data_IF_606019305896
#
_entry.id   IF_606019305896
#
_cell.length_a   1.000
_cell.length_b   1.000
_cell.length_c   1.000
_cell.angle_alpha   90.00
_cell.angle_beta   90.00
_cell.angle_gamma   90.00
#
_symmetry.space_group_name_H-M   'P 1'
#
loop_
_entity.id
_entity.type
_entity.pdbx_description
1 polymer ?
#
# COMPACT_ATOMS: atom_id res chain seq x y z
N UNK A 1 1.64 27.63 8.47
CA UNK A 1 0.18 26.62 8.94
C UNK A 1 0.55 25.19 8.79
N UNK A 2 0.90 24.50 9.82
CA UNK A 2 0.66 23.40 10.18
C UNK A 2 -0.35 22.58 9.71
N UNK A 3 -1.28 22.38 9.09
CA UNK A 3 -2.11 21.40 9.02
C UNK A 3 -1.91 20.20 9.84
N UNK A 4 -3.51 20.31 10.64
CA UNK A 4 -3.22 19.29 11.83
C UNK A 4 -3.38 17.71 10.83
N UNK A 5 -2.15 17.51 11.10
CA UNK A 5 -2.03 15.96 10.72
C UNK A 5 -2.31 15.11 11.97
N UNK A 6 -3.32 14.50 11.73
CA UNK A 6 -3.75 13.62 12.92
C UNK A 6 -3.33 12.12 13.70
N UNK A 7 -2.11 12.23 12.55
CA UNK A 7 -1.08 11.15 12.94
C UNK A 7 0.65 11.41 13.50
N UNK A 8 1.30 10.94 14.04
CA UNK A 8 2.79 11.62 15.06
C UNK A 8 3.01 11.34 13.23
N UNK A 9 4.36 12.21 12.88
CA UNK A 9 5.23 12.39 11.96
C UNK A 9 6.36 11.57 12.63
N UNK A 10 6.48 10.20 11.96
CA UNK A 10 8.09 9.57 12.20
C UNK A 10 8.67 10.20 11.56
N UNK A 11 9.93 9.70 12.33
CA UNK A 11 11.03 9.55 11.19
C UNK A 11 11.32 8.62 9.75
N UNK A 12 11.93 8.98 9.03
CA UNK A 12 12.38 7.80 8.23
C UNK A 12 12.77 6.64 8.36
N UNK A 13 13.65 6.16 9.66
CA UNK A 13 14.29 5.48 9.94
C UNK A 13 13.32 4.92 10.61
N UNK A 14 12.61 4.89 11.39
CA UNK A 14 11.44 4.69 12.43
C UNK A 14 10.69 4.05 11.83
N UNK A 15 10.18 4.53 10.62
CA UNK A 15 9.00 3.85 9.78
C UNK A 15 10.25 2.86 9.09
N UNK A 16 11.39 2.79 8.19
CA UNK A 16 12.31 1.72 7.86
C UNK A 16 11.84 0.40 8.89
N UNK A 17 12.84 1.00 10.51
CA UNK A 17 12.78 -0.12 11.30
C UNK A 17 11.16 -1.18 11.31
N UNK A 18 10.31 -0.47 11.86
CA UNK A 18 8.74 -0.84 12.20
C UNK A 18 8.60 -1.66 10.53
N UNK A 19 8.82 -1.42 9.33
CA UNK A 19 8.05 -2.01 7.78
C UNK A 19 9.04 -3.36 7.96
N UNK A 20 9.93 -3.11 8.18
CA UNK A 20 11.43 -4.40 8.18
C UNK A 20 10.90 -5.32 8.94
N UNK A 21 10.40 -5.28 10.49
CA UNK A 21 9.91 -5.66 11.60
C UNK A 21 8.84 -6.43 11.24
N UNK A 22 7.66 -5.88 10.98
CA UNK A 22 6.31 -5.95 11.01
C UNK A 22 5.64 -6.27 10.09
N UNK A 23 5.97 -5.63 8.86
CA UNK A 23 4.92 -5.42 7.66
C UNK A 23 6.19 -6.63 6.82
N UNK A 24 7.25 -6.55 6.20
CA UNK A 24 8.10 -7.48 5.43
C UNK A 24 8.75 -8.32 6.01
N UNK A 25 8.24 -9.83 5.32
CA UNK A 25 9.01 -10.85 5.93
C UNK A 25 10.36 -11.30 4.97
N UNK A 26 11.87 -12.22 5.31
CA UNK A 26 12.27 -12.66 4.59
C UNK A 26 12.95 -11.88 3.92
N UNK A 27 13.60 -11.92 2.39
CA UNK A 27 14.20 -11.14 1.54
C UNK A 27 13.68 -9.94 1.41
N UNK A 28 12.56 -9.43 1.48
CA UNK A 28 11.60 -8.59 0.89
C UNK A 28 12.28 -7.24 2.49
N UNK A 29 12.27 -7.76 3.58
CA UNK A 29 12.56 -6.93 4.70
C UNK A 29 13.84 -6.42 4.50
N UNK A 30 14.91 -7.17 4.10
CA UNK A 30 16.41 -6.66 3.68
C UNK A 30 16.62 -6.05 2.65
N UNK A 31 16.46 -6.30 1.83
CA UNK A 31 16.17 -5.62 0.15
C UNK A 31 15.22 -3.95 0.16
N UNK A 32 13.96 -4.40 1.02
CA UNK A 32 13.27 -2.66 1.32
C UNK A 32 14.42 -1.56 2.02
N UNK A 33 15.08 -0.71 1.55
CA UNK A 33 15.97 0.71 1.58
C UNK A 33 14.71 1.55 1.85
N UNK A 34 15.86 2.78 2.76
CA UNK A 34 15.74 4.23 2.50
C UNK A 34 15.06 4.72 0.84
N UNK A 35 15.88 4.30 -0.28
CA UNK A 35 15.77 4.59 -1.60
C UNK A 35 14.28 4.31 -2.27
N UNK A 36 13.48 3.55 -1.38
CA UNK A 36 12.13 2.99 -2.07
C UNK A 36 11.11 3.88 -1.30
N UNK A 37 11.27 4.67 -0.63
CA UNK A 37 10.13 6.02 -0.01
C UNK A 37 10.99 7.11 -0.29
N UNK A 38 12.16 7.25 -0.04
CA UNK A 38 12.19 8.77 -0.50
C UNK A 38 13.56 8.96 -1.25
N UNK A 39 13.49 9.65 -2.16
CA UNK A 39 12.86 11.23 -1.95
C UNK A 39 11.64 11.29 -2.61
N UNK A 40 11.15 10.16 -3.71
CA UNK A 40 10.35 9.49 -4.42
C UNK A 40 10.11 8.45 -4.11
N UNK A 41 9.20 7.87 -3.51
CA UNK A 41 8.55 6.52 -2.97
C UNK A 41 8.66 5.49 -4.42
N UNK A 42 8.59 4.51 -4.34
CA UNK A 42 9.05 3.45 -5.88
C UNK A 42 7.19 3.18 -5.47
N UNK A 43 6.39 3.61 -7.06
CA UNK A 43 4.94 2.37 -6.79
C UNK A 43 5.39 1.26 -6.72
N UNK A 44 6.11 0.18 -7.49
CA UNK A 44 6.13 -0.71 -7.24
C UNK A 44 6.41 -1.51 -5.51
N UNK A 45 7.04 -0.66 -4.68
CA UNK A 45 7.28 -0.97 -3.57
C UNK A 45 6.06 -0.74 -2.33
N UNK A 46 5.41 0.44 -2.94
CA UNK A 46 4.03 1.22 -2.01
C UNK A 46 3.04 -0.01 -2.33
N UNK A 47 2.54 -0.22 -3.54
CA UNK A 47 2.24 -1.30 -4.23
C UNK A 47 2.32 -2.79 -2.75
N UNK A 48 3.57 -3.31 -3.38
CA UNK A 48 3.71 -4.43 -2.19
C UNK A 48 3.46 -4.54 -0.80
N UNK A 49 4.07 -2.91 -0.36
CA UNK A 49 3.59 -2.75 1.30
C UNK A 49 1.82 -2.74 1.27
N UNK A 50 0.88 -2.42 0.76
CA UNK A 50 -0.05 -2.17 1.28
C UNK A 50 -0.66 -3.75 0.91
N UNK A 51 0.14 -4.34 -0.41
CA UNK A 51 -0.36 -5.82 -0.20
C UNK A 51 -0.16 -6.65 0.68
N UNK A 52 0.87 -6.55 1.27
CA UNK A 52 1.62 -6.72 3.08
C UNK A 52 0.77 -6.40 4.04
N UNK A 53 0.19 -5.31 3.75
CA UNK A 53 -0.67 -4.83 4.72
C UNK A 53 -2.04 -5.34 5.10
N UNK A 54 -2.74 -5.50 4.01
CA UNK A 54 -4.07 -5.99 3.36
C UNK A 54 -3.78 -7.97 3.96
N UNK A 55 -2.64 -8.57 3.49
CA UNK A 55 -2.22 -10.13 3.89
C UNK A 55 -2.71 -9.67 5.40
N UNK A 56 -2.14 -8.78 5.89
CA UNK A 56 -1.50 -8.68 7.30
C UNK A 56 -3.21 -8.60 8.40
N UNK A 57 -4.30 -7.87 8.12
CA UNK A 57 -5.24 -7.20 8.50
C UNK A 57 -6.05 -8.15 8.57
N UNK A 58 -6.43 -8.28 6.69
CA UNK A 58 -7.57 -9.30 5.89
C UNK A 58 -7.11 -10.20 5.92
N UNK A 59 -5.94 -11.22 6.11
CA UNK A 59 -5.34 -12.58 5.06
C UNK A 59 -5.84 -12.58 3.66
N UNK A 60 -5.66 -11.74 3.52
CA UNK A 60 -5.40 -11.79 2.02
C UNK A 60 -4.33 -12.07 0.90
N UNK A 61 -4.61 -13.02 0.49
CA UNK A 61 -3.64 -14.23 -0.16
C UNK A 61 -2.78 -12.94 -1.44
N UNK A 62 -1.82 -13.22 -1.96
CA UNK A 62 -1.47 -12.32 -2.83
C UNK A 62 -2.30 -12.49 -4.58
N UNK A 63 -2.27 -13.95 -4.70
CA UNK A 63 -3.27 -14.61 -6.00
C UNK A 63 -4.74 -13.77 -6.20
N UNK A 64 -5.43 -13.33 -4.47
CA UNK A 64 -6.67 -13.16 -5.02
C UNK A 64 -6.67 -11.55 -5.40
N UNK A 65 -5.64 -10.81 -5.79
CA UNK A 65 -5.39 -9.37 -6.34
C UNK A 65 -5.38 -9.68 -7.75
N UNK A 66 -5.13 -10.65 -8.34
CA UNK A 66 -5.10 -10.89 -9.30
C UNK A 66 -6.54 -11.62 -10.19
N UNK A 67 -7.46 -12.18 -9.02
CA UNK A 67 -8.73 -12.13 -9.00
C UNK A 67 -9.72 -10.90 -10.39
N UNK A 68 -9.84 -11.81 -11.67
CA UNK A 68 -10.63 -10.68 -12.51
C UNK A 68 -12.29 -11.19 -12.05
N UNK A 69 -12.74 -10.20 -11.86
CA UNK A 69 -14.64 -9.91 -11.43
C UNK A 69 -15.24 -10.57 -12.60
N UNK A 70 -15.95 -11.81 -12.21
CA UNK A 70 -16.73 -12.71 -13.27
C UNK A 70 -18.19 -11.82 -13.96
N UNK A 71 -18.19 -10.70 -13.68
CA UNK A 71 -19.85 -9.74 -14.40
C UNK A 71 -19.30 -9.04 -15.21
N UNK A 72 -18.22 -8.87 -15.79
CA UNK A 72 -17.73 -8.11 -16.74
C UNK A 72 -17.46 -9.40 -17.78
N UNK A 73 -18.09 -8.90 -19.26
CA UNK A 73 -18.13 -9.50 -20.29
C UNK A 73 -16.14 -8.61 -20.78
N UNK A 74 -15.41 -8.57 -20.03
CA UNK A 74 -14.01 -8.22 -20.68
C UNK A 74 -13.51 -9.12 -21.92
N UNK A 75 -13.32 -8.36 -22.66
CA UNK A 75 -13.08 -8.84 -24.53
C UNK A 75 -11.17 -8.78 -23.74
N UNK A 76 -10.83 -9.85 -24.01
CA UNK A 76 -9.02 -9.69 -24.05
C UNK A 76 -8.67 -9.86 -22.17
N UNK A 77 -8.67 -10.69 -21.35
CA UNK A 77 -8.31 -10.55 -20.22
C UNK A 77 -6.96 -10.61 -20.05
N UNK A 78 -6.26 -10.86 -20.21
CA UNK A 78 -4.70 -10.48 -20.30
C UNK A 78 -4.10 -9.21 -20.37
N UNK A 79 -4.91 -8.45 -21.34
CA UNK A 79 -4.57 -6.70 -21.18
C UNK A 79 -4.54 -6.07 -19.50
N UNK A 80 -5.54 -6.51 -18.94
CA UNK A 80 -5.76 -5.83 -17.72
C UNK A 80 -5.28 -7.00 -16.68
N UNK A 81 -4.20 -7.58 -16.75
CA UNK A 81 -3.10 -8.37 -15.97
C UNK A 81 -2.48 -7.15 -14.29
N UNK A 82 -1.89 -6.35 -15.28
CA UNK A 82 -1.13 -5.58 -15.02
C UNK A 82 -1.66 -4.72 -14.04
N UNK A 83 -3.15 -4.31 -14.36
CA UNK A 83 -4.07 -3.13 -13.60
C UNK A 83 -4.83 -3.95 -12.56
N UNK A 84 -5.22 -5.01 -12.65
CA UNK A 84 -5.75 -5.51 -11.55
C UNK A 84 -5.22 -6.15 -10.71
N UNK A 85 -4.37 -5.65 -9.87
CA UNK A 85 -3.70 -5.68 -8.90
C UNK A 85 -3.51 -4.47 -7.84
N UNK A 86 -3.27 -3.71 -8.87
CA UNK A 86 -3.41 -2.33 -8.21
C UNK A 86 -4.91 -1.76 -7.77
N UNK A 87 -5.79 -1.87 -9.09
CA UNK A 87 -7.31 -1.90 -8.39
C UNK A 87 -7.66 -2.73 -7.47
N UNK A 88 -7.58 -4.05 -7.06
CA UNK A 88 -7.74 -4.62 -6.32
C UNK A 88 -7.28 -3.92 -4.69
N UNK A 89 -6.12 -3.53 -5.00
CA UNK A 89 -5.45 -2.99 -3.21
C UNK A 89 -5.88 -1.49 -3.44
N UNK A 90 -6.39 -0.76 -4.32
CA UNK A 90 -7.20 0.50 -4.35
C UNK A 90 -8.05 0.51 -3.66
N UNK A 91 -9.17 -0.62 -3.89
CA UNK A 91 -10.49 -0.86 -3.64
C UNK A 91 -10.60 -1.23 -2.26
N UNK A 92 -9.53 -2.26 -1.71
CA UNK A 92 -9.21 -2.39 -0.62
C UNK A 92 -8.92 -1.63 0.47
N UNK A 93 -7.57 -1.08 -0.23
CA UNK A 93 -7.58 0.32 1.15
C UNK A 93 -8.48 1.34 1.18
N UNK A 94 -9.50 1.80 -0.08
CA UNK A 94 -10.30 2.70 0.56
C UNK A 94 -11.22 1.83 1.15
N UNK A 95 -11.34 0.82 1.65
CA UNK A 95 -12.16 0.09 2.74
C UNK A 95 -11.66 0.58 3.70
N UNK A 96 -10.36 -0.37 4.24
CA UNK A 96 -9.36 -0.01 5.37
C UNK A 96 -9.21 1.21 6.05
N UNK A 97 -8.66 2.08 5.19
CA UNK A 97 -7.83 3.58 5.86
C UNK A 97 -8.75 4.10 6.41
N UNK A 98 -10.24 4.50 6.14
CA UNK A 98 -10.92 4.86 6.73
C UNK A 98 -11.62 4.63 8.54
N UNK A 99 -10.85 2.98 8.64
CA UNK A 99 -10.93 2.58 9.84
C UNK A 99 -9.63 3.03 10.58
N UNK A 100 -8.47 3.49 9.93
CA UNK A 100 -7.59 3.84 10.07
C UNK A 100 -7.47 5.33 10.32
N UNK A 101 -8.55 6.32 10.14
CA UNK A 101 -8.94 7.30 9.81
C UNK A 101 -8.23 8.41 9.28
N UNK A 102 -7.73 7.77 8.14
CA UNK A 102 -7.23 8.14 7.05
C UNK A 102 -8.51 7.64 5.79
N UNK A 103 -8.74 9.25 4.90
CA UNK A 103 -10.06 9.42 3.89
C UNK A 103 -9.35 10.28 2.82
N UNK A 104 -8.33 10.45 2.25
CA UNK A 104 -8.06 11.35 1.46
C UNK A 104 -7.17 10.10 0.46
N UNK A 105 -7.08 8.88 0.51
CA UNK A 105 -6.54 7.77 -0.15
C UNK A 105 -6.85 8.44 -1.86
N UNK A 106 -5.98 7.78 -2.98
CA UNK A 106 -6.20 8.20 -4.21
C UNK A 106 -5.62 7.21 -4.77
N UNK A 107 -6.28 6.84 -6.03
CA UNK A 107 -5.39 5.71 -6.74
C UNK A 107 -3.88 6.33 -7.32
N UNK A 108 -3.87 7.79 -7.27
CA UNK A 108 -2.49 8.40 -7.56
C UNK A 108 -1.18 8.22 -6.62
N UNK A 109 -1.78 7.41 -4.83
CA UNK A 109 -0.89 6.89 -4.15
C UNK A 109 -0.17 5.68 -4.26
N UNK A 110 -0.98 4.83 -5.29
CA UNK A 110 -0.34 3.86 -6.21
C UNK A 110 0.69 3.69 -6.96
N UNK A 111 -0.07 5.04 -8.17
CA UNK A 111 0.78 4.62 -9.42
C UNK A 111 1.73 5.81 -9.42
N UNK A 112 1.62 7.28 -8.60
CA UNK A 112 2.53 8.33 -8.70
C UNK A 112 2.50 8.96 -7.39
N UNK A 113 2.98 8.01 -6.17
CA UNK A 113 3.58 8.26 -4.92
C UNK A 113 4.22 9.37 -4.84
N UNK A 114 3.56 10.81 -4.41
CA UNK A 114 4.36 11.79 -3.84
C UNK A 114 5.30 11.87 -2.58
N UNK A 115 4.75 11.38 -1.94
CA UNK A 115 5.18 11.08 -0.10
C UNK A 115 4.61 9.88 -0.16
N UNK A 116 5.63 9.35 0.99
CA UNK A 116 4.61 8.22 1.56
C UNK A 116 4.01 8.85 3.05
N UNK A 117 2.72 8.67 2.29
CA UNK A 117 1.51 9.23 3.01
C UNK A 117 1.72 8.50 4.70
N UNK A 118 1.39 9.47 5.84
CA UNK A 118 1.74 8.96 7.14
C UNK A 118 0.70 7.55 7.57
N UNK A 119 -0.29 7.62 6.34
CA UNK A 119 -1.61 6.64 6.15
C UNK A 119 -1.13 5.33 5.45
N UNK A 120 0.44 5.10 5.77
CA UNK A 120 0.90 3.33 5.24
C UNK A 120 1.27 2.92 6.88
N UNK A 121 1.82 4.51 7.69
CA UNK A 121 2.32 3.69 8.85
C UNK A 121 0.92 3.68 9.56
N UNK A 122 0.02 5.10 9.62
CA UNK A 122 -1.40 4.42 10.64
C UNK A 122 -2.06 3.37 10.38
N UNK A 123 -1.90 2.89 8.59
CA UNK A 123 -2.65 1.58 8.49
C UNK A 123 -1.85 0.16 9.30
N UNK A 124 -0.63 0.25 9.75
CA UNK A 124 0.31 -0.76 9.83
C UNK A 124 0.67 -0.27 11.48
N UNK A 125 0.55 0.84 12.19
CA UNK A 125 0.32 1.11 13.66
C UNK A 125 -1.33 0.68 14.05
N UNK A 126 -2.72 0.28 13.80
CA UNK A 126 -3.07 -0.10 14.44
C UNK A 126 -3.09 -1.67 15.00
#
# INVERSE_FOLDING_TARGET
MEENLTFPVYKVEEILAFLRSDVLAGPESRNFTKSDIVPTPKPDSIQRLYMRILQLVFGFRPDCHYMMPVNENIQHPLIYEGILPIASIYLRMCQFLPMCHVYDFQMNDLLNPSKLNANVCSAAFV
#
